data_IF_997560611204
#
_entry.id   IF_997560611204
#
_cell.length_a   1.000
_cell.length_b   1.000
_cell.length_c   1.000
_cell.angle_alpha   90.00
_cell.angle_beta   90.00
_cell.angle_gamma   90.00
#
_symmetry.space_group_name_H-M   'P 1'
#
loop_
_entity.id
_entity.type
_entity.pdbx_description
1 polymer ?
#
# COMPACT_ATOMS: atom_id res chain seq x y z
N UNK A 1 5.38 2.81 -13.00
CA UNK A 1 5.03 1.48 -13.00
C UNK A 1 5.27 -0.12 -12.33
N UNK A 2 6.66 -0.41 -13.10
CA UNK A 2 7.09 -1.47 -12.86
C UNK A 2 8.01 -1.23 -11.55
N UNK A 3 8.37 -0.48 -11.25
CA UNK A 3 9.11 -0.28 -9.81
C UNK A 3 8.13 -0.06 -8.79
N UNK A 4 7.01 0.98 -8.64
CA UNK A 4 5.98 0.37 -8.28
C UNK A 4 5.57 -0.73 -7.52
N UNK A 5 4.93 -1.67 -8.49
CA UNK A 5 4.24 -2.86 -8.48
C UNK A 5 5.37 -3.66 -8.04
N UNK A 6 7.06 -3.48 -8.17
CA UNK A 6 7.78 -4.59 -7.75
C UNK A 6 8.07 -3.79 -5.69
N UNK A 7 7.76 -2.60 -5.51
CA UNK A 7 8.26 -2.18 -4.28
C UNK A 7 7.42 -2.64 -3.31
N UNK A 8 6.98 -2.76 -3.75
CA UNK A 8 5.53 -3.42 -2.76
C UNK A 8 5.26 -4.79 -2.72
N UNK A 9 5.96 -5.58 -3.28
CA UNK A 9 5.83 -7.15 -3.38
C UNK A 9 7.44 -7.09 -2.06
N UNK A 10 8.01 -6.09 -1.72
CA UNK A 10 9.70 -6.20 -1.50
C UNK A 10 9.43 -5.39 -0.02
N UNK A 11 7.76 -5.18 0.36
CA UNK A 11 7.42 -4.46 1.61
C UNK A 11 7.62 -2.75 1.78
N UNK A 12 7.96 -2.50 0.21
CA UNK A 12 8.44 -1.17 0.38
C UNK A 12 7.13 0.11 -0.51
N UNK A 13 6.27 0.61 0.79
CA UNK A 13 5.67 1.59 0.63
C UNK A 13 6.03 2.59 -0.13
N UNK A 14 5.54 2.87 -1.31
CA UNK A 14 5.60 4.10 -2.23
C UNK A 14 4.71 5.09 -2.37
N UNK A 15 4.68 6.42 -1.52
CA UNK A 15 3.73 7.59 -1.27
C UNK A 15 3.92 8.20 -2.46
N UNK A 16 2.15 8.47 -3.45
CA UNK A 16 2.24 9.28 -4.22
C UNK A 16 2.06 10.54 -4.09
N UNK A 17 2.42 12.19 -4.03
CA UNK A 17 1.53 12.97 -3.89
C UNK A 17 1.75 13.98 -4.98
N UNK A 18 0.91 15.16 -4.42
CA UNK A 18 0.60 16.16 -5.58
C UNK A 18 2.18 16.90 -5.81
N UNK A 19 2.36 17.45 -6.68
CA UNK A 19 3.92 18.42 -6.81
C UNK A 19 3.89 19.65 -5.64
N UNK A 20 2.81 20.23 -5.70
CA UNK A 20 2.71 21.12 -4.20
C UNK A 20 3.15 20.73 -2.91
N UNK A 21 2.92 19.47 -2.69
CA UNK A 21 2.83 19.18 -1.75
C UNK A 21 4.46 18.67 -1.50
N UNK A 22 4.79 17.94 -2.23
CA UNK A 22 6.30 17.73 -2.54
C UNK A 22 7.59 18.54 -2.52
N UNK A 23 7.01 19.86 -3.23
CA UNK A 23 7.95 20.93 -2.80
C UNK A 23 7.50 21.85 -1.28
N UNK A 24 6.57 21.71 -0.65
CA UNK A 24 6.06 22.13 0.77
C UNK A 24 7.53 21.62 1.62
N UNK A 25 7.09 19.68 1.62
CA UNK A 25 8.07 19.10 2.40
C UNK A 25 9.61 19.55 1.60
N UNK A 26 10.02 19.91 0.75
CA UNK A 26 11.67 19.89 0.99
C UNK A 26 11.81 21.25 1.01
N UNK A 27 10.75 22.30 1.04
CA UNK A 27 11.38 23.36 1.92
C UNK A 27 11.60 23.20 3.47
N UNK A 28 10.63 22.73 4.24
CA UNK A 28 10.63 22.27 5.44
C UNK A 28 11.96 21.32 5.60
N UNK A 29 12.65 20.47 5.17
CA UNK A 29 13.40 19.73 5.12
C UNK A 29 14.94 20.51 5.45
N UNK A 30 15.08 21.70 4.05
CA UNK A 30 16.23 22.44 4.63
C UNK A 30 16.75 23.30 5.73
N UNK A 31 15.11 23.60 6.68
CA UNK A 31 15.44 24.43 7.77
C UNK A 31 15.87 23.20 9.09
N UNK A 32 15.23 21.80 8.74
CA UNK A 32 15.37 21.10 10.00
C UNK A 32 15.12 19.78 9.61
N UNK A 33 15.59 18.76 10.16
CA UNK A 33 15.50 17.05 10.29
C UNK A 33 13.58 17.24 10.01
N UNK A 34 12.90 16.54 8.83
CA UNK A 34 11.78 16.60 8.52
C UNK A 34 11.14 15.51 9.04
N UNK A 35 10.24 15.32 9.91
CA UNK A 35 9.03 14.02 10.54
C UNK A 35 8.29 13.99 9.71
N UNK A 36 8.24 12.62 9.40
CA UNK A 36 6.37 12.48 8.78
C UNK A 36 6.11 11.71 9.18
N UNK A 37 4.17 11.39 9.27
CA UNK A 37 3.78 9.98 9.58
C UNK A 37 3.13 9.59 8.83
N UNK A 38 3.31 8.81 8.64
CA UNK A 38 2.43 8.03 7.34
C UNK A 38 1.48 6.93 8.07
N UNK A 39 0.18 7.26 7.66
CA UNK A 39 -0.91 5.96 8.20
C UNK A 39 -1.19 5.50 6.98
N UNK A 40 -1.00 4.35 6.36
CA UNK A 40 -1.76 3.85 5.18
C UNK A 40 -3.18 2.94 5.49
N UNK A 41 -3.89 2.60 6.69
CA UNK A 41 -4.70 2.26 6.77
C UNK A 41 -5.72 3.09 6.08
N UNK A 42 -5.66 4.93 6.79
CA UNK A 42 -6.38 6.07 6.42
C UNK A 42 -5.76 6.86 5.00
N UNK A 43 -4.16 6.15 5.00
CA UNK A 43 -3.43 6.99 3.50
C UNK A 43 -4.00 8.33 3.24
N UNK A 44 -3.01 8.75 4.62
CA UNK A 44 -2.79 10.32 5.44
C UNK A 44 -1.35 10.05 5.00
N UNK A 45 -0.47 10.97 4.86
CA UNK A 45 1.13 12.12 5.38
C UNK A 45 0.51 13.12 6.18
N UNK A 46 1.18 13.05 7.40
CA UNK A 46 1.08 14.26 8.03
C UNK A 46 1.79 14.41 9.09
N UNK A 47 1.99 15.85 8.73
CA UNK A 47 3.20 16.61 9.11
C UNK A 47 2.68 17.87 10.96
N UNK A 48 3.49 17.80 11.55
CA UNK A 48 3.13 19.10 12.41
C UNK A 48 3.03 20.52 12.32
N UNK A 49 3.42 21.29 11.38
CA UNK A 49 3.28 22.35 10.91
C UNK A 49 2.46 22.53 8.99
N UNK A 50 2.10 21.42 8.46
CA UNK A 50 1.14 21.30 7.40
C UNK A 50 -0.27 20.52 7.36
N UNK A 51 -0.96 20.95 6.54
CA UNK A 51 -2.37 19.95 6.82
C UNK A 51 -2.19 18.52 6.27
N UNK A 52 -3.25 18.05 6.55
CA UNK A 52 -2.70 16.65 6.24
C UNK A 52 -3.14 16.24 4.91
N UNK A 53 -1.91 15.40 4.24
CA UNK A 53 -2.15 15.30 2.66
C UNK A 53 -2.52 13.72 2.43
N UNK A 54 -3.32 13.61 1.99
CA UNK A 54 -4.25 12.41 1.20
C UNK A 54 -3.43 11.97 0.38
N UNK A 55 -3.77 11.03 -0.22
CA UNK A 55 -2.90 9.65 -0.95
C UNK A 55 -3.82 8.17 -1.41
N UNK A 56 -3.64 8.12 -2.44
CA UNK A 56 -4.22 6.55 -3.07
C UNK A 56 -3.32 5.83 -3.24
N UNK A 57 -3.42 4.97 -2.87
CA UNK A 57 -3.05 3.54 -2.58
C UNK A 57 -3.83 2.37 -3.46
N UNK A 58 -3.57 1.34 -4.03
CA UNK A 58 -3.91 0.26 -4.85
C UNK A 58 -4.45 -0.64 -3.51
N UNK A 59 -5.87 -1.18 -3.74
CA UNK A 59 -6.44 -1.93 -2.28
C UNK A 59 -6.12 -3.57 -1.71
N UNK A 60 -5.29 -3.87 -2.58
CA UNK A 60 -4.61 -5.21 -2.89
C UNK A 60 -3.07 -5.13 -2.52
N UNK A 61 -2.38 -4.09 -2.92
CA UNK A 61 -0.97 -3.70 -2.33
C UNK A 61 -1.01 -3.43 -0.90
N UNK A 62 -1.94 -2.49 -0.53
CA UNK A 62 -2.23 -1.90 0.75
C UNK A 62 -2.61 -2.88 1.93
N UNK A 63 -3.14 -3.84 1.47
CA UNK A 63 -3.54 -5.40 2.09
C UNK A 63 -2.69 -6.22 2.45
N UNK A 64 -1.54 -6.34 0.97
CA UNK A 64 -0.38 -6.78 1.93
C UNK A 64 0.56 -6.24 2.56
N UNK A 65 0.81 -5.18 2.43
CA UNK A 65 1.70 -4.23 2.76
C UNK A 65 1.40 -4.20 4.35
N UNK A 66 0.23 -4.51 5.12
CA UNK A 66 -0.49 -3.76 6.21
C UNK A 66 -0.43 -5.32 6.52
N UNK A 67 -0.77 -6.50 6.27
CA UNK A 67 -0.73 -7.39 6.55
C UNK A 67 0.88 -8.45 6.95
N UNK A 68 2.14 -7.68 6.41
CA UNK A 68 3.03 -8.32 6.35
C UNK A 68 2.85 -9.44 5.20
N UNK A 69 1.88 -10.12 4.45
CA UNK A 69 1.56 -11.37 3.74
C UNK A 69 1.75 -11.11 1.78
N UNK A 70 2.95 -11.80 1.44
CA UNK A 70 2.87 -11.53 -0.03
C UNK A 70 2.12 -11.94 -0.72
N UNK A 71 1.93 -11.81 -2.44
CA UNK A 71 0.60 -12.16 -2.90
C UNK A 71 0.45 -13.66 -3.03
N UNK A 72 1.51 -14.79 -3.17
CA UNK A 72 1.60 -15.90 -2.38
C UNK A 72 0.78 -16.49 -1.15
N UNK A 73 1.18 -16.03 -0.47
CA UNK A 73 0.37 -16.04 1.01
C UNK A 73 -1.27 -15.77 1.05
N UNK A 74 -1.49 -14.67 0.04
CA UNK A 74 -2.50 -14.12 -0.13
C UNK A 74 -3.38 -14.83 -0.97
N UNK A 75 -2.82 -15.79 -2.45
CA UNK A 75 -3.44 -17.09 -3.27
C UNK A 75 -3.55 -18.22 -2.33
N UNK A 76 -2.43 -18.62 -1.15
CA UNK A 76 -2.25 -19.40 -0.53
C UNK A 76 -3.64 -19.52 0.43
N UNK A 77 -3.97 -18.22 1.04
CA UNK A 77 -5.57 -17.92 1.94
C UNK A 77 -6.33 -18.31 1.57
N UNK A 78 -6.63 -18.58 -0.44
CA UNK A 78 -7.81 -18.54 -0.75
C UNK A 78 -8.06 -19.98 -1.47
N UNK A 79 -6.73 -21.08 -0.98
CA UNK A 79 -7.05 -22.58 -1.57
C UNK A 79 -8.00 -23.13 -1.36
N UNK A 80 -8.76 -22.91 0.39
CA UNK A 80 -9.85 -23.68 0.37
C UNK A 80 -11.53 -23.45 -0.21
N UNK A 81 -11.26 -21.86 -1.27
CA UNK A 81 -12.52 -21.26 -1.72
C UNK A 81 -12.03 -22.05 -3.15
N UNK A 82 -10.58 -22.63 -3.74
CA UNK A 82 -10.45 -22.85 -4.98
C UNK A 82 -10.79 -24.59 -4.94
N UNK A 83 -10.67 -25.27 -3.75
CA UNK A 83 -11.04 -26.41 -3.83
C UNK A 83 -12.39 -26.67 -3.22
N UNK A 84 -12.98 -25.49 -3.13
CA UNK A 84 -14.58 -25.55 -2.72
C UNK A 84 -15.60 -25.71 -4.53
N UNK A 85 -14.86 -24.52 -5.19
CA UNK A 85 -14.88 -24.23 -6.71
C UNK A 85 -14.73 -25.52 -7.68
N UNK A 86 -13.76 -25.91 -7.38
CA UNK A 86 -13.53 -27.12 -8.67
C UNK A 86 -14.03 -28.34 -7.83
N UNK A 87 -13.98 -29.03 -6.46
CA UNK A 87 -15.36 -29.94 -6.23
C UNK A 87 -16.81 -29.33 -6.53
N UNK A 88 -17.16 -29.03 -6.51
CA UNK A 88 -18.53 -27.68 -6.92
C UNK A 88 -18.95 -28.30 -8.53
N UNK A 89 -17.52 -27.98 -9.24
CA UNK A 89 -17.70 -28.10 -10.76
C UNK A 89 -17.46 -30.02 -10.70
N UNK A 90 -16.90 -30.82 -10.65
CA UNK A 90 -16.54 -31.90 -10.56
C UNK A 90 -17.70 -32.95 -10.19
N UNK A 91 -19.00 -32.50 -9.35
CA UNK A 91 -20.09 -32.88 -9.24
C UNK A 91 -20.95 -32.39 -10.12
N UNK A 92 -20.82 -31.68 -11.74
CA UNK A 92 -21.42 -31.64 -12.68
C UNK A 92 -21.34 -32.75 -13.86
N UNK A 93 -21.05 -33.69 -13.66
CA UNK A 93 -21.32 -35.08 -14.54
C UNK A 93 -21.98 -36.15 -14.05
#
# INVERSE_FOLDING_TARGET
DIFFNNSAKNGLLLVQLPEDHINMLFDLSEDDLLHLAIDLEKQLVTHEKLDDMPFDYDPFAKHCLINGMDQLDYMLSNMDKIDAYEAKKRNVV
#
